data_IF_472825422756
#
_entry.id   IF_472825422756
#
_cell.length_a   1.000
_cell.length_b   1.000
_cell.length_c   1.000
_cell.angle_alpha   90.00
_cell.angle_beta   90.00
_cell.angle_gamma   90.00
#
_symmetry.space_group_name_H-M   'P 1'
#
loop_
_entity.id
_entity.type
_entity.pdbx_description
1 polymer ?
#
# COMPACT_ATOMS: atom_id res chain seq x y z
N UNK A 1 8.10 6.55 -20.80
CA UNK A 1 8.92 8.01 -21.02
C UNK A 1 8.10 9.12 -21.44
N UNK A 2 8.59 10.07 -21.38
CA UNK A 2 7.68 11.66 -21.33
C UNK A 2 8.16 11.66 -19.87
N UNK A 3 8.23 12.91 -19.09
CA UNK A 3 9.52 13.86 -19.91
C UNK A 3 10.02 14.98 -18.93
N UNK A 4 11.07 15.16 -18.23
CA UNK A 4 11.82 16.21 -17.42
C UNK A 4 12.56 17.06 -18.28
N UNK A 5 12.14 18.08 -18.81
CA UNK A 5 12.79 18.62 -19.56
C UNK A 5 12.98 19.72 -18.63
N UNK A 6 14.21 20.09 -18.33
CA UNK A 6 14.43 21.15 -17.33
C UNK A 6 15.55 21.13 -15.78
N UNK A 7 16.44 20.48 -15.92
CA UNK A 7 17.48 21.39 -15.26
C UNK A 7 18.90 20.66 -15.90
N UNK A 8 19.67 21.39 -16.88
CA UNK A 8 21.51 20.81 -17.13
C UNK A 8 21.79 20.91 -15.87
N UNK A 9 21.84 19.54 -15.04
CA UNK A 9 23.24 18.97 -14.46
C UNK A 9 24.44 17.84 -15.32
N UNK A 10 25.31 18.22 -15.88
CA UNK A 10 26.17 17.71 -16.09
C UNK A 10 27.30 16.83 -15.15
N UNK A 11 25.98 15.40 -14.26
CA UNK A 11 26.88 14.42 -13.91
C UNK A 11 27.19 13.40 -14.99
N UNK A 12 27.75 12.64 -14.05
CA UNK A 12 28.36 11.65 -15.07
C UNK A 12 27.04 10.79 -15.29
N UNK A 13 27.11 10.00 -16.33
CA UNK A 13 25.96 8.45 -16.55
C UNK A 13 26.00 7.61 -14.88
N UNK A 14 26.92 7.60 -14.51
CA UNK A 14 27.12 6.94 -13.22
C UNK A 14 25.95 7.66 -11.90
N UNK A 15 26.13 9.32 -12.03
CA UNK A 15 25.71 9.88 -10.67
C UNK A 15 24.05 9.75 -11.00
N UNK A 16 23.81 9.87 -13.01
CA UNK A 16 22.42 9.80 -12.73
C UNK A 16 21.45 8.56 -12.69
N UNK A 17 22.29 7.41 -12.96
CA UNK A 17 21.45 5.88 -12.40
C UNK A 17 21.55 5.87 -11.04
N UNK A 18 22.49 6.09 -9.96
CA UNK A 18 22.57 6.61 -9.14
C UNK A 18 21.74 6.63 -8.26
N UNK A 19 20.93 8.27 -8.56
CA UNK A 19 19.84 8.58 -8.52
C UNK A 19 18.62 8.14 -8.72
N UNK A 20 18.52 7.70 -9.58
CA UNK A 20 17.30 7.01 -10.54
C UNK A 20 17.21 5.76 -9.32
N UNK A 21 17.76 4.89 -9.05
CA UNK A 21 18.03 3.86 -8.46
C UNK A 21 17.70 3.94 -7.33
N UNK A 22 18.20 4.81 -5.94
CA UNK A 22 18.03 5.64 -4.60
C UNK A 22 16.61 5.31 -4.92
N UNK A 23 16.01 6.44 -5.78
CA UNK A 23 14.53 6.95 -5.89
C UNK A 23 13.68 5.66 -5.81
N UNK A 24 13.83 4.48 -6.74
CA UNK A 24 13.05 3.43 -7.39
C UNK A 24 13.09 2.44 -5.90
N UNK A 25 14.09 2.23 -5.10
CA UNK A 25 14.72 1.67 -4.35
C UNK A 25 13.67 2.24 -2.83
N UNK A 26 13.50 3.51 -2.75
CA UNK A 26 12.41 3.61 -1.68
C UNK A 26 10.79 3.94 -1.90
N UNK A 27 10.86 4.41 -3.51
CA UNK A 27 9.21 3.99 -3.34
C UNK A 27 8.94 2.34 -3.64
N UNK A 28 9.38 1.59 -3.81
CA UNK A 28 9.40 -0.29 -3.66
C UNK A 28 9.34 -0.46 -2.14
N UNK A 29 10.19 0.19 -0.68
CA UNK A 29 10.17 -0.07 0.03
C UNK A 29 8.79 0.74 1.02
N UNK A 30 7.79 2.08 0.40
CA UNK A 30 7.40 2.31 0.61
C UNK A 30 6.24 1.10 0.19
N UNK A 31 5.79 0.55 -0.74
CA UNK A 31 4.80 0.19 -1.35
C UNK A 31 5.19 -1.11 -0.51
N UNK A 32 6.29 -2.13 -0.02
CA UNK A 32 6.12 -3.32 0.72
C UNK A 32 5.36 -2.77 2.11
N UNK A 33 5.93 -1.76 2.92
CA UNK A 33 5.06 -0.89 3.96
C UNK A 33 4.43 -0.87 3.80
N UNK A 34 3.49 -0.63 2.89
CA UNK A 34 1.51 -0.08 2.83
C UNK A 34 0.99 -1.76 2.72
N UNK A 35 1.99 -2.52 1.76
CA UNK A 35 1.01 -3.87 1.64
C UNK A 35 0.55 -4.74 3.09
N UNK A 36 2.42 -4.46 3.78
CA UNK A 36 2.53 -5.49 5.05
C UNK A 36 1.60 -4.81 6.13
N UNK A 37 0.91 -3.07 6.11
CA UNK A 37 0.18 -2.62 7.35
C UNK A 37 -1.16 -3.25 6.56
N UNK A 38 -1.65 -3.31 5.19
CA UNK A 38 -2.75 -3.41 4.96
C UNK A 38 -2.76 -5.30 5.02
N UNK A 39 -2.28 -5.97 4.71
CA UNK A 39 -2.26 -7.59 4.92
C UNK A 39 -3.01 -7.89 6.20
N UNK A 40 -2.01 -6.84 7.27
CA UNK A 40 -2.27 -7.16 8.98
C UNK A 40 -3.70 -6.14 9.10
N UNK A 41 -3.88 -5.28 8.55
CA UNK A 41 -5.38 -4.69 8.94
C UNK A 41 -6.72 -5.28 8.50
N UNK A 42 -6.24 -6.52 7.01
CA UNK A 42 -7.36 -7.08 6.94
C UNK A 42 -7.26 -8.13 7.87
N UNK A 43 -6.20 -9.25 7.73
CA UNK A 43 -6.13 -10.49 8.80
C UNK A 43 -7.09 -9.91 10.23
N UNK A 44 -6.93 -8.69 11.03
CA UNK A 44 -7.41 -8.32 12.15
C UNK A 44 -8.90 -8.00 11.89
N UNK A 45 -9.43 -7.46 10.92
CA UNK A 45 -10.28 -7.04 10.69
C UNK A 45 -11.32 -8.10 10.45
N UNK A 46 -11.09 -9.19 9.66
CA UNK A 46 -11.47 -10.53 9.41
C UNK A 46 -11.24 -11.32 10.32
N UNK A 47 -10.35 -11.36 11.25
CA UNK A 47 -10.47 -11.92 12.71
C UNK A 47 -11.74 -11.50 13.42
N UNK A 48 -11.45 -10.07 13.40
CA UNK A 48 -12.71 -9.09 14.52
C UNK A 48 -13.59 -9.41 14.16
N UNK A 49 -14.16 -10.20 13.14
CA UNK A 49 -15.78 -10.05 12.10
C UNK A 49 -16.02 -11.26 12.52
N UNK A 50 -14.98 -12.30 12.25
CA UNK A 50 -15.51 -13.97 11.45
C UNK A 50 -15.18 -14.73 13.16
N UNK A 51 -14.31 -14.43 14.46
CA UNK A 51 -13.60 -15.18 15.04
C UNK A 51 -13.85 -14.68 16.37
N UNK A 52 -14.10 -13.19 16.62
CA UNK A 52 -14.21 -12.36 18.05
C UNK A 52 -15.48 -12.26 18.54
N UNK A 53 -16.40 -12.53 19.64
CA UNK A 53 -17.64 -11.94 20.11
C UNK A 53 -17.85 -10.61 19.64
N UNK A 54 -19.15 -10.14 19.66
CA UNK A 54 -19.27 -8.07 19.36
C UNK A 54 -18.99 -7.77 21.23
N UNK A 55 -18.73 -8.53 22.00
CA UNK A 55 -18.49 -8.30 23.01
C UNK A 55 -16.94 -8.01 23.56
N UNK A 56 -17.26 -6.16 24.40
CA UNK A 56 -15.48 -6.18 24.33
C UNK A 56 -14.51 -6.70 25.56
N UNK A 57 -15.15 -7.51 26.82
CA UNK A 57 -14.44 -8.36 27.51
C UNK A 57 -14.15 -9.51 26.71
N UNK A 58 -14.34 -10.25 25.38
CA UNK A 58 -14.05 -11.26 24.70
C UNK A 58 -12.36 -11.40 24.77
N UNK A 59 -11.78 -12.41 25.53
CA UNK A 59 -10.32 -12.63 24.98
C UNK A 59 -10.27 -14.11 23.85
N UNK A 60 -9.21 -13.02 22.88
CA UNK A 60 -8.67 -13.94 21.57
C UNK A 60 -7.58 -13.73 21.80
N UNK A 61 -6.39 -15.50 22.10
CA UNK A 61 -5.00 -15.55 21.58
C UNK A 61 -4.41 -14.59 22.92
N UNK A 62 -5.18 -14.52 24.22
CA UNK A 62 -4.91 -13.46 25.39
C UNK A 62 -5.29 -12.34 25.43
N UNK A 63 -5.73 -11.71 24.13
CA UNK A 63 -5.77 -10.13 24.18
C UNK A 63 -7.62 -10.35 24.22
N UNK A 64 -8.26 -8.80 24.82
CA UNK A 64 -9.45 -8.82 24.52
C UNK A 64 -9.46 -8.32 23.23
N UNK A 65 -10.77 -8.04 22.92
CA UNK A 65 -11.60 -7.59 21.48
C UNK A 65 -10.98 -5.86 21.48
N UNK A 66 -10.56 -5.48 22.80
CA UNK A 66 -10.37 -3.89 22.53
C UNK A 66 -8.92 -3.73 22.07
N UNK A 67 -8.03 -4.78 22.61
CA UNK A 67 -6.80 -4.58 22.08
C UNK A 67 -6.75 -4.90 20.62
N UNK A 68 -7.90 -5.94 19.91
CA UNK A 68 -7.67 -6.18 18.84
C UNK A 68 -8.37 -5.24 17.88
N UNK A 69 -9.18 -4.61 17.96
CA UNK A 69 -9.76 -3.15 17.73
C UNK A 69 -8.57 -1.98 17.52
N UNK A 70 -8.11 -1.89 18.32
CA UNK A 70 -7.00 -0.54 18.79
C UNK A 70 -5.96 -1.31 17.78
N UNK A 71 -5.29 -2.54 18.03
CA UNK A 71 -4.24 -3.11 16.81
C UNK A 71 -5.02 -2.71 15.34
N UNK A 72 -6.25 -3.25 14.90
CA UNK A 72 -6.93 -2.92 13.90
C UNK A 72 -6.47 -1.35 13.59
N UNK A 73 -6.77 -0.93 13.97
CA UNK A 73 -7.67 1.03 13.95
C UNK A 73 -5.71 1.01 13.62
N UNK A 74 -4.70 1.09 14.74
CA UNK A 74 -3.42 1.44 14.71
C UNK A 74 -2.90 1.22 12.84
N UNK A 75 -3.27 -0.18 12.69
CA UNK A 75 -2.44 -0.80 11.25
C UNK A 75 -3.51 0.03 10.21
N UNK A 76 -4.68 -0.03 10.20
CA UNK A 76 -5.22 0.87 9.37
C UNK A 76 -4.55 2.57 9.32
N UNK A 77 -4.42 3.22 9.92
CA UNK A 77 -4.01 4.36 10.26
C UNK A 77 -2.66 4.71 9.91
N UNK A 78 -1.30 3.51 10.11
CA UNK A 78 -0.32 4.05 9.03
C UNK A 78 -0.50 3.50 8.23
N UNK A 79 -1.51 2.61 7.21
CA UNK A 79 -1.70 2.21 6.07
C UNK A 79 -2.27 3.28 5.44
N UNK A 80 -3.11 4.04 5.88
CA UNK A 80 -3.47 5.26 5.11
C UNK A 80 -2.88 5.84 4.99
N UNK A 81 -1.61 6.61 6.09
CA UNK A 81 -0.91 7.66 5.99
C UNK A 81 0.40 7.22 4.78
N UNK A 82 0.42 5.71 4.92
CA UNK A 82 1.90 5.50 3.70
C UNK A 82 0.76 5.48 2.46
N UNK A 83 -0.42 5.34 2.30
CA UNK A 83 -1.11 5.51 0.82
C UNK A 83 -1.38 7.04 0.72
N UNK A 84 -1.21 8.01 1.58
CA UNK A 84 -1.21 9.34 1.52
C UNK A 84 0.34 10.25 0.90
N UNK A 85 0.99 9.43 1.48
CA UNK A 85 2.69 9.36 1.47
C UNK A 85 2.50 8.82 -0.38
N UNK A 86 2.13 7.38 -0.75
CA UNK A 86 1.95 6.97 -1.80
C UNK A 86 1.60 7.84 -2.99
N UNK A 87 0.20 8.56 -2.87
CA UNK A 87 -0.45 9.53 -3.83
C UNK A 87 0.62 10.47 -4.19
N UNK A 88 1.03 11.25 -2.93
CA UNK A 88 2.16 12.45 -2.95
C UNK A 88 3.62 12.06 -3.83
N UNK A 89 4.27 11.26 -3.58
CA UNK A 89 5.22 10.83 -4.49
C UNK A 89 4.74 10.36 -6.06
N UNK A 90 3.44 10.02 -6.21
CA UNK A 90 3.56 9.60 -7.25
C UNK A 90 1.94 10.52 -7.88
N UNK A 91 2.12 11.62 -7.58
CA UNK A 91 1.26 12.88 -8.07
C UNK A 91 1.57 13.42 -9.51
N UNK A 92 2.51 13.36 -9.73
CA UNK A 92 2.68 13.88 -11.41
C UNK A 92 2.52 13.27 -12.19
N UNK A 93 2.63 11.77 -12.05
CA UNK A 93 2.07 10.32 -12.62
C UNK A 93 0.47 10.25 -12.66
N UNK A 94 0.08 10.68 -11.58
CA UNK A 94 -1.15 10.78 -11.51
C UNK A 94 -1.94 11.71 -12.57
N UNK A 95 -1.60 13.18 -12.63
CA UNK A 95 -1.86 14.16 -13.65
C UNK A 95 -1.57 13.87 -14.77
N UNK A 96 -0.33 13.17 -14.89
CA UNK A 96 -0.42 12.77 -16.52
C UNK A 96 -1.16 11.42 -17.13
N UNK A 97 -1.33 10.60 -15.67
CA UNK A 97 -2.67 9.28 -16.40
C UNK A 97 -3.85 10.10 -16.54
N UNK A 98 -4.48 11.17 -16.28
CA UNK A 98 -5.41 12.26 -16.32
C UNK A 98 -5.91 12.46 -17.14
N UNK A 99 -4.86 12.66 -18.09
CA UNK A 99 -4.74 13.28 -19.18
C UNK A 99 -4.85 13.27 -20.39
N UNK A 100 -4.77 11.24 -20.00
CA UNK A 100 -5.31 10.34 -21.41
C UNK A 100 -6.60 10.22 -21.52
N UNK A 101 -7.18 9.99 -22.88
CA UNK A 101 -8.23 9.24 -22.64
C UNK A 101 -8.45 8.02 -22.72
N UNK A 102 -9.93 7.09 -22.25
CA UNK A 102 -9.41 6.07 -22.37
C UNK A 102 -10.07 5.01 -23.09
N UNK A 103 -11.11 5.81 -24.39
CA UNK A 103 -11.48 5.43 -25.68
C UNK A 103 -10.03 4.87 -26.71
N UNK A 104 -8.93 5.51 -26.29
CA UNK A 104 -8.13 6.24 -26.87
C UNK A 104 -6.84 4.70 -26.11
N UNK A 105 -7.13 4.03 -25.48
CA UNK A 105 -6.65 2.87 -24.35
C UNK A 105 -6.67 1.61 -25.38
N UNK A 106 -5.76 0.73 -25.10
CA UNK A 106 -6.08 -1.00 -25.90
C UNK A 106 -6.97 -1.49 -24.30
N UNK A 107 -7.80 -2.40 -24.52
CA UNK A 107 -9.33 -3.39 -23.38
C UNK A 107 -8.24 -3.37 -22.40
N UNK A 108 -7.36 -4.11 -22.34
CA UNK A 108 -6.56 -4.50 -21.01
C UNK A 108 -6.04 -3.68 -20.47
N UNK A 109 -5.34 -2.70 -20.69
CA UNK A 109 -5.06 -1.10 -20.26
C UNK A 109 -6.51 -0.60 -19.84
N UNK A 110 -7.15 -0.26 -20.36
CA UNK A 110 -8.40 0.46 -19.89
C UNK A 110 -8.81 -0.58 -18.41
N UNK A 111 -9.15 -2.01 -18.65
CA UNK A 111 -9.55 -2.57 -17.88
C UNK A 111 -8.74 -2.20 -16.47
N UNK A 112 -7.52 -2.72 -16.64
CA UNK A 112 -6.81 -2.11 -15.26
C UNK A 112 -6.67 -0.81 -14.88
N UNK A 113 -7.15 0.22 -15.49
CA UNK A 113 -7.20 1.57 -15.05
C UNK A 113 -8.73 1.70 -14.15
N UNK A 114 -10.14 0.79 -14.84
CA UNK A 114 -10.96 0.88 -14.25
C UNK A 114 -11.11 0.46 -13.20
N UNK A 115 -10.46 -0.92 -12.70
CA UNK A 115 -10.23 -1.58 -11.66
C UNK A 115 -9.36 -0.56 -10.44
N UNK A 116 -8.35 -0.28 -11.01
CA UNK A 116 -7.52 0.85 -9.97
C UNK A 116 -8.71 1.75 -9.43
N UNK A 117 -9.36 2.46 -10.52
CA UNK A 117 -10.23 3.55 -10.38
C UNK A 117 -11.68 3.25 -9.10
N UNK A 118 -12.35 1.87 -9.64
CA UNK A 118 -12.80 1.47 -8.34
C UNK A 118 -12.75 0.88 -7.05
N UNK A 119 -10.99 0.50 -7.29
CA UNK A 119 -10.70 0.19 -6.23
C UNK A 119 -10.15 1.39 -4.98
N UNK A 120 -9.86 2.70 -5.46
CA UNK A 120 -9.68 3.67 -5.19
C UNK A 120 -11.10 4.04 -4.62
N UNK A 121 -12.32 3.94 -5.37
CA UNK A 121 -13.44 5.20 -4.14
C UNK A 121 -13.80 3.80 -3.62
N UNK A 122 -13.58 2.40 -3.43
CA UNK A 122 -14.02 1.40 -2.55
C UNK A 122 -13.28 1.85 -1.31
N UNK A 123 -11.58 1.74 -1.69
CA UNK A 123 -10.84 2.49 -0.10
C UNK A 123 -11.37 3.44 0.29
N UNK A 124 -12.11 4.77 -0.25
CA UNK A 124 -12.55 6.03 0.55
C UNK A 124 -14.02 5.43 1.00
N UNK A 125 -14.70 4.76 0.79
CA UNK A 125 -15.79 4.59 1.05
C UNK A 125 -14.96 3.55 2.44
N UNK A 126 -14.35 2.73 2.65
CA UNK A 126 -13.99 1.51 3.49
C UNK A 126 -13.27 2.51 4.76
N UNK A 127 -12.75 3.59 4.26
CA UNK A 127 -11.81 4.40 5.07
C UNK A 127 -13.16 5.23 6.01
N UNK A 128 -14.04 6.06 4.98
CA UNK A 128 -15.04 6.79 5.27
C UNK A 128 -15.33 6.38 6.53
N UNK A 129 -16.27 5.05 6.15
CA UNK A 129 -17.37 4.12 6.98
C UNK A 129 -16.46 3.69 8.32
N UNK A 130 -15.17 3.35 8.06
CA UNK A 130 -14.56 3.00 9.14
C UNK A 130 -13.82 3.67 10.43
N UNK A 131 -14.13 5.22 9.98
CA UNK A 131 -13.86 6.58 10.78
C UNK A 131 -15.10 6.70 11.37
N UNK A 132 -16.44 7.15 11.11
CA UNK A 132 -17.86 7.06 10.99
C UNK A 132 -17.96 5.85 12.37
N UNK A 133 -17.53 4.74 12.05
CA UNK A 133 -17.71 3.59 13.22
C UNK A 133 -17.00 4.13 14.33
N UNK A 134 -15.72 4.13 14.27
CA UNK A 134 -15.07 4.33 14.95
C UNK A 134 -15.49 5.78 15.94
N UNK A 135 -15.92 6.58 15.36
CA UNK A 135 -16.03 8.07 16.50
C UNK A 135 -17.40 7.59 16.96
N UNK A 136 -18.66 6.74 16.20
CA UNK A 136 -20.06 6.58 16.76
C UNK A 136 -19.57 5.50 18.18
N UNK A 137 -18.17 4.88 18.35
CA UNK A 137 -18.31 4.09 19.34
C UNK A 137 -17.08 4.72 20.73
N UNK A 138 -17.29 5.55 20.09
CA UNK A 138 -16.09 6.63 21.07
C UNK A 138 -16.90 6.38 22.50
N UNK A 139 -16.54 5.77 23.58
CA UNK A 139 -17.18 5.98 24.95
C UNK A 139 -17.95 4.87 25.29
N UNK A 140 -18.65 3.87 23.72
CA UNK A 140 -19.23 3.03 24.33
C UNK A 140 -19.16 1.70 25.07
N UNK A 141 -19.60 0.75 26.32
CA UNK A 141 -19.29 -0.07 26.76
C UNK A 141 -19.21 -1.38 26.21
N UNK A 142 -20.39 -1.43 25.53
CA UNK A 142 -20.64 -2.40 24.18
C UNK A 142 -20.95 -1.97 23.08
N UNK A 143 -20.31 -3.12 22.50
CA UNK A 143 -20.15 -2.49 20.88
C UNK A 143 -21.40 -2.84 20.17
N UNK A 144 -21.93 -1.93 20.22
CA UNK A 144 -23.32 -1.97 19.23
C UNK A 144 -23.32 -1.99 17.67
N UNK A 145 -23.24 -3.13 16.99
CA UNK A 145 -23.11 -3.08 15.71
C UNK A 145 -24.38 -1.99 14.62
N UNK A 146 -23.68 -0.57 14.40
CA UNK A 146 -24.36 0.18 13.36
C UNK A 146 -24.53 0.03 11.92
N UNK A 147 -25.31 0.96 11.62
CA UNK A 147 -24.96 1.18 9.94
C UNK A 147 -23.44 1.27 9.52
N UNK A 148 -22.92 2.16 9.99
CA UNK A 148 -21.53 2.42 9.19
C UNK A 148 -20.60 1.04 9.67
N UNK A 149 -20.94 0.13 10.72
CA UNK A 149 -20.23 -0.82 10.70
C UNK A 149 -20.54 -1.47 9.52
N UNK A 150 -21.57 -1.98 9.22
CA UNK A 150 -22.42 -2.77 7.93
C UNK A 150 -21.29 -2.21 6.79
N UNK A 151 -21.52 -0.91 6.70
CA UNK A 151 -21.06 -0.55 5.13
C UNK A 151 -19.59 -0.77 4.96
N UNK A 152 -18.69 -0.50 6.05
CA UNK A 152 -17.21 -0.53 6.50
C UNK A 152 -17.09 -2.04 6.00
N UNK A 153 -17.42 -3.26 6.78
CA UNK A 153 -17.19 -4.39 6.48
C UNK A 153 -17.43 -4.48 5.19
N UNK A 154 -19.12 -4.04 4.46
CA UNK A 154 -18.75 -4.37 2.87
C UNK A 154 -17.85 -4.11 2.00
N UNK A 155 -17.97 -2.61 2.07
CA UNK A 155 -17.03 -2.08 1.58
C UNK A 155 -15.34 -2.13 1.77
N UNK A 156 -14.91 -3.19 2.85
CA UNK A 156 -13.34 -3.65 3.27
C UNK A 156 -13.22 -4.99 2.86
N UNK A 157 -14.00 -5.60 2.14
CA UNK A 157 -14.30 -7.48 1.53
C UNK A 157 -14.09 -6.99 0.07
N UNK A 158 -15.48 -5.90 -0.54
CA UNK A 158 -14.88 -5.36 -2.10
C UNK A 158 -13.71 -5.03 -1.93
N UNK A 159 -13.14 -4.23 -1.20
CA UNK A 159 -11.76 -3.84 -1.20
C UNK A 159 -10.67 -4.71 -1.51
N UNK A 160 -10.88 -5.39 -0.27
CA UNK A 160 -9.44 -6.71 -0.46
C UNK A 160 -10.17 -7.70 -1.36
N UNK A 161 -11.14 -8.20 -2.17
CA UNK A 161 -11.06 -8.84 -3.42
C UNK A 161 -10.07 -7.66 -4.56
N UNK A 162 -10.64 -6.04 -4.90
CA UNK A 162 -10.09 -5.64 -5.81
C UNK A 162 -8.65 -5.39 -5.51
N UNK A 163 -8.39 -5.49 -3.88
CA UNK A 163 -6.15 -5.07 -4.26
C UNK A 163 -6.22 -6.46 -4.35
N UNK A 164 -6.57 -8.01 -4.14
CA UNK A 164 -6.27 -8.85 -5.01
C UNK A 164 -5.88 -9.25 -6.54
N UNK A 165 -6.75 -8.97 -7.11
CA UNK A 165 -7.02 -8.22 -8.66
C UNK A 165 -6.13 -7.69 -8.85
N UNK A 166 -6.17 -6.46 -8.50
CA UNK A 166 -4.61 -5.20 -8.83
C UNK A 166 -3.31 -6.01 -8.40
N UNK A 167 -2.98 -7.05 -7.54
CA UNK A 167 -1.75 -7.27 -7.17
C UNK A 167 -1.39 -8.45 -8.48
N UNK A 168 -2.47 -9.47 -8.42
CA UNK A 168 -2.36 -10.01 -9.91
C UNK A 168 -2.36 -9.46 -11.00
N UNK A 169 -2.87 -8.74 -11.81
CA UNK A 169 -2.80 -7.58 -12.37
C UNK A 169 -1.64 -7.18 -12.57
N UNK A 170 -0.65 -6.55 -11.29
CA UNK A 170 0.26 -6.09 -11.36
C UNK A 170 2.03 -7.30 -11.26
N UNK A 171 1.79 -7.95 -10.86
CA UNK A 171 2.51 -9.19 -10.47
C UNK A 171 3.59 -9.41 -11.33
N UNK A 172 3.97 -9.65 -12.44
CA UNK A 172 4.95 -9.82 -13.31
C UNK A 172 6.14 -8.10 -13.17
N UNK A 173 5.42 -7.15 -13.08
CA UNK A 173 5.91 -5.92 -12.66
C UNK A 173 6.37 -5.53 -11.50
N UNK A 174 5.33 -6.22 -10.10
CA UNK A 174 5.83 -6.39 -9.12
C UNK A 174 7.55 -7.48 -8.85
N UNK A 175 7.18 -8.67 -9.35
CA UNK A 175 8.77 -9.69 -9.53
C UNK A 175 9.75 -8.44 -10.03
N UNK A 176 9.36 -8.23 -10.79
CA UNK A 176 10.64 -7.74 -11.82
C UNK A 176 11.04 -6.71 -10.87
N UNK A 177 10.68 -5.69 -10.89
CA UNK A 177 11.12 -4.61 -10.01
C UNK A 177 11.58 -5.10 -8.57
N UNK A 178 11.55 -5.49 -7.87
CA UNK A 178 11.32 -6.86 -7.43
C UNK A 178 13.21 -7.35 -7.22
N UNK A 179 13.03 -8.06 -8.07
CA UNK A 179 14.46 -9.03 -8.51
C UNK A 179 15.24 -7.97 -8.84
N UNK A 180 15.31 -6.51 -9.45
CA UNK A 180 15.84 -5.60 -10.16
C UNK A 180 16.74 -4.74 -8.52
N UNK A 181 15.90 -4.59 -7.81
CA UNK A 181 16.09 -4.25 -6.41
C UNK A 181 16.87 -5.03 -5.68
N UNK A 182 16.68 -6.36 -5.11
CA UNK A 182 17.43 -7.64 -4.57
C UNK A 182 18.63 -7.86 -5.45
N UNK A 183 19.08 -8.24 -6.50
CA UNK A 183 19.87 -8.28 -7.20
C UNK A 183 20.88 -7.45 -7.43
N UNK A 184 20.94 -5.79 -7.09
CA UNK A 184 21.37 -4.52 -7.32
C UNK A 184 22.26 -4.49 -5.95
N UNK A 185 21.32 -5.01 -4.94
CA UNK A 185 22.10 -4.99 -3.48
C UNK A 185 22.70 -6.36 -3.45
N UNK A 186 22.94 -7.34 -3.57
CA UNK A 186 23.75 -8.48 -3.57
C UNK A 186 25.29 -8.18 -4.90
N UNK A 187 24.54 -7.12 -5.49
CA UNK A 187 26.42 -6.86 -6.63
C UNK A 187 26.78 -6.05 -6.18
N UNK A 188 26.19 -4.66 -5.39
CA UNK A 188 27.04 -3.79 -4.27
C UNK A 188 27.65 -4.20 -3.10
N UNK A 189 27.47 -5.49 -2.44
CA UNK A 189 27.83 -6.07 -1.97
C UNK A 189 29.26 -6.69 -1.67
N UNK A 190 28.69 -7.63 -3.10
CA UNK A 190 29.88 -7.91 -3.66
C UNK A 190 31.00 -7.56 -3.89
N UNK A 191 31.08 -5.98 -4.90
CA UNK A 191 31.60 -5.03 -5.53
C UNK A 191 32.67 -4.45 -3.95
N UNK A 192 32.21 -3.94 -2.71
CA UNK A 192 32.17 -3.30 -1.83
C UNK A 192 32.87 -4.36 -0.88
N UNK A 193 33.23 -5.77 -0.66
CA UNK A 193 33.65 -7.13 0.19
C UNK A 193 35.27 -7.65 -0.71
N UNK A 194 34.68 -7.09 -2.33
CA UNK A 194 35.85 -7.23 -3.02
C UNK A 194 37.22 -5.78 -2.72
N UNK A 195 36.68 -4.59 -2.70
CA UNK A 195 37.36 -3.56 -2.78
C UNK A 195 38.43 -3.31 -1.15
N UNK A 196 37.75 -3.97 -0.07
CA UNK A 196 38.13 -4.23 0.67
C UNK A 196 39.17 -5.51 0.87
N UNK A 197 39.27 -6.31 0.33
CA UNK A 197 39.70 -7.52 0.34
C UNK A 197 41.56 -6.93 -0.65
N UNK A 198 41.56 -5.87 -1.23
CA UNK A 198 42.27 -5.21 -2.03
C UNK A 198 42.85 -4.14 -1.70
N UNK A 199 42.71 -3.72 -0.54
CA UNK A 199 43.19 -2.72 0.60
C UNK A 199 44.39 -3.34 1.66
N UNK A 200 43.51 -4.53 2.01
CA UNK A 200 44.59 -5.21 3.28
C UNK A 200 45.21 -6.32 2.60
N UNK A 201 45.56 -6.50 1.33
CA UNK A 201 46.94 -7.92 0.70
C UNK A 201 47.62 -6.66 0.19
#
# INVERSE_FOLDING_TARGET
MIGRAGMYRCGNRADQKEIVMKTTKRNFWLDVTIFMAFLITVSTGFLLWLAIPHQLESVFLGYSRREWVAAHISFGVVGLAGVACHIIWHWDWLKALRGRRLDEMPNKVRANRVIDRIMWLTFIATNAFGVIAWVLHYGDQVYLVRMPDRLHVVFGVLCTILMVIHLVLHWKWIVSTAQRCIHVNFGVDRDLQKSKTFEQG
#
